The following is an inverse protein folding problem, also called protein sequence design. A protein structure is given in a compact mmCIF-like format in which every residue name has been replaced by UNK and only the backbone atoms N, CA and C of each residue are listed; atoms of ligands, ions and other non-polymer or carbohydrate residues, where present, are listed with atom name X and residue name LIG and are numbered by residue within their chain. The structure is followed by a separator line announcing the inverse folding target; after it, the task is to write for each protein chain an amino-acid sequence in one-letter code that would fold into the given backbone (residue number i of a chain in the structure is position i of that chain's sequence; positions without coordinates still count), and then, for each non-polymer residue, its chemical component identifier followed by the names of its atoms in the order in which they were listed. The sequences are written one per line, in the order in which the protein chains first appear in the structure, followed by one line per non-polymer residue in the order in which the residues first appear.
data_IF_415447085865
#
_entry.id   IF_415447085865
#
_cell.length_a   1.000
_cell.length_b   1.000
_cell.length_c   1.000
_cell.angle_alpha   90.00
_cell.angle_beta   90.00
_cell.angle_gamma   90.00
#
_symmetry.space_group_name_H-M   'P 1'
#
loop_
_entity.id
_entity.type
_entity.pdbx_description
1 polymer ?
#
# COMPACT_ATOMS: atom_id res chain seq x y z
N UNK A 1 12.00 -20.26 -8.06
CA UNK A 1 10.90 -19.91 -7.79
C UNK A 1 9.80 -19.23 -8.63
N UNK A 2 9.06 -19.55 -9.26
CA UNK A 2 8.31 -19.32 -10.06
C UNK A 2 7.37 -17.78 -9.71
N UNK A 3 7.74 -16.67 -10.49
CA UNK A 3 6.69 -15.18 -9.93
C UNK A 3 5.58 -15.58 -9.82
N UNK A 4 4.96 -15.11 -8.65
CA UNK A 4 3.89 -14.72 -8.20
C UNK A 4 3.37 -14.46 -9.53
N UNK A 5 1.45 -15.05 -9.50
CA UNK A 5 0.31 -14.21 -10.57
C UNK A 5 0.85 -15.02 -12.31
N UNK A 6 2.02 -14.93 -12.56
CA UNK A 6 2.44 -15.66 -14.12
C UNK A 6 2.08 -17.05 -14.55
N UNK A 7 2.19 -17.51 -13.54
CA UNK A 7 1.84 -19.30 -13.87
C UNK A 7 0.77 -19.52 -14.28
N UNK A 8 -0.08 -18.64 -14.29
CA UNK A 8 -1.49 -18.90 -14.42
C UNK A 8 -1.84 -18.43 -16.12
N UNK A 9 -1.62 -17.11 -16.48
CA UNK A 9 -1.74 -16.25 -17.50
C UNK A 9 -0.34 -16.12 -18.31
N UNK A 10 -1.45 -16.03 -19.69
CA UNK A 10 -0.60 -16.08 -21.13
C UNK A 10 -0.06 -14.43 -21.36
N UNK A 11 0.78 -14.37 -22.33
CA UNK A 11 1.19 -12.79 -22.45
C UNK A 11 0.28 -11.95 -22.37
N UNK A 12 -0.76 -12.37 -23.28
CA UNK A 12 -1.28 -11.15 -23.15
C UNK A 12 -2.21 -10.68 -22.00
N UNK A 13 -3.06 -12.12 -21.28
CA UNK A 13 -3.10 -12.00 -20.24
C UNK A 13 -3.18 -11.46 -19.32
N UNK A 14 -1.56 -10.82 -18.93
CA UNK A 14 -0.91 -10.38 -18.05
C UNK A 14 -0.97 -8.72 -18.58
N UNK A 15 -0.63 -8.26 -19.45
CA UNK A 15 -0.96 -7.00 -19.78
C UNK A 15 -2.40 -6.30 -19.92
N UNK A 16 -3.35 -7.39 -19.95
CA UNK A 16 -4.97 -6.84 -19.59
C UNK A 16 -5.04 -6.80 -18.39
N UNK A 17 -4.88 -7.99 -17.60
CA UNK A 17 -5.14 -8.18 -16.03
C UNK A 17 -4.28 -6.72 -15.14
N UNK A 18 -2.37 -6.42 -15.65
CA UNK A 18 -2.26 -5.04 -15.65
C UNK A 18 -2.89 -3.73 -15.66
N UNK A 19 -3.45 -4.16 -17.17
CA UNK A 19 -3.92 -2.78 -17.18
C UNK A 19 -5.57 -2.21 -16.35
N UNK A 20 -6.25 -3.45 -16.00
CA UNK A 20 -7.28 -3.45 -15.46
C UNK A 20 -6.92 -3.21 -13.81
N UNK A 21 -5.93 -3.66 -13.49
CA UNK A 21 -5.43 -2.74 -11.95
C UNK A 21 -5.03 -1.82 -12.08
N UNK A 22 -4.17 -1.12 -12.99
CA UNK A 22 -3.96 0.10 -12.99
C UNK A 22 -5.01 1.11 -13.06
N UNK A 23 -5.78 0.47 -13.79
CA UNK A 23 -7.84 1.67 -14.08
C UNK A 23 -7.89 1.33 -12.80
N UNK A 24 -8.05 0.20 -12.27
CA UNK A 24 -8.82 0.11 -11.14
C UNK A 24 -7.77 1.15 -9.82
N UNK A 25 -6.88 0.70 -10.11
CA UNK A 25 -6.29 1.65 -9.02
C UNK A 25 -5.83 3.34 -8.81
N UNK A 26 -6.16 3.57 -10.07
CA UNK A 26 -6.09 4.74 -10.55
C UNK A 26 -7.66 5.40 -9.81
N UNK A 27 -8.57 4.52 -10.02
CA UNK A 27 -10.46 4.94 -9.67
C UNK A 27 -10.46 5.07 -8.49
N UNK A 28 -9.77 3.75 -7.88
CA UNK A 28 -9.48 4.15 -6.13
C UNK A 28 -8.67 5.10 -5.78
N UNK A 29 -7.94 5.63 -6.71
CA UNK A 29 -6.84 6.79 -5.68
C UNK A 29 -7.56 8.18 -6.15
N UNK A 30 -8.50 8.20 -7.20
CA UNK A 30 -9.46 9.45 -7.17
C UNK A 30 -10.46 9.22 -6.35
N UNK A 31 -10.92 8.53 -6.44
CA UNK A 31 -12.32 7.94 -4.82
C UNK A 31 -11.54 8.90 -3.95
N UNK A 32 -10.43 8.23 -3.12
CA UNK A 32 -9.54 8.27 -1.88
C UNK A 32 -9.33 10.39 -2.23
N UNK A 33 -8.59 10.70 -3.14
CA UNK A 33 -8.30 12.23 -2.89
C UNK A 33 -9.34 13.17 -2.90
N UNK A 34 -10.27 12.42 -3.40
CA UNK A 34 -11.63 13.08 -3.16
C UNK A 34 -12.05 13.63 -1.89
N UNK A 35 -12.03 11.73 -0.95
CA UNK A 35 -12.03 12.41 -0.03
C UNK A 35 -11.05 13.13 1.28
N UNK A 36 -10.07 13.24 0.68
CA UNK A 36 -8.48 13.68 1.10
C UNK A 36 -8.50 15.37 1.26
N UNK A 37 -9.26 16.13 0.23
CA UNK A 37 -9.27 17.25 -0.10
C UNK A 37 -10.47 18.29 1.49
N UNK A 38 -11.33 17.27 1.64
CA UNK A 38 -12.03 17.49 3.05
C UNK A 38 -11.53 17.25 4.38
N UNK A 39 -10.37 16.42 4.23
CA UNK A 39 -9.76 15.91 5.43
C UNK A 39 -8.74 17.09 5.76
N UNK A 40 -7.74 17.31 4.60
CA UNK A 40 -6.44 18.87 4.93
C UNK A 40 -7.52 20.01 5.16
N UNK A 41 -8.60 20.39 4.76
CA UNK A 41 -8.96 21.61 4.43
C UNK A 41 -9.57 21.49 6.23
N UNK A 42 -9.90 20.31 6.86
CA UNK A 42 -10.32 20.02 8.38
C UNK A 42 -9.39 20.46 9.06
N UNK A 43 -7.86 19.94 9.77
CA UNK A 43 -7.12 20.00 10.23
C UNK A 43 -5.66 19.04 9.73
N UNK A 44 -5.03 19.96 10.27
CA UNK A 44 -3.31 20.30 9.37
C UNK A 44 -2.46 18.88 10.22
N UNK A 45 -2.86 17.83 11.11
CA UNK A 45 -2.18 16.71 11.69
C UNK A 45 -1.89 15.61 10.85
N UNK A 46 -1.63 15.84 9.49
CA UNK A 46 -0.98 14.57 8.46
C UNK A 46 -1.63 13.58 8.18
N UNK A 47 -3.12 13.71 8.70
CA UNK A 47 -3.47 12.44 7.93
C UNK A 47 -3.67 11.15 8.70
N UNK A 48 -4.27 10.26 8.19
CA UNK A 48 -4.26 8.98 9.21
C UNK A 48 -2.88 8.39 8.92
N UNK A 49 -2.51 9.15 8.24
CA UNK A 49 -0.55 8.94 8.11
C UNK A 49 0.18 8.95 9.77
N UNK A 50 -0.37 10.10 9.73
CA UNK A 50 0.10 10.37 11.34
C UNK A 50 -0.49 9.65 12.58
N UNK A 51 -1.31 9.07 12.46
CA UNK A 51 -1.68 7.95 13.04
C UNK A 51 -0.78 6.62 13.09
N UNK A 52 -0.62 6.30 11.37
CA UNK A 52 0.23 5.33 11.69
C UNK A 52 1.87 5.50 11.60
N UNK A 53 1.99 6.58 12.10
CA UNK A 53 3.53 6.58 12.27
C UNK A 53 3.53 7.21 13.85
N UNK A 54 2.78 6.82 15.01
CA UNK A 54 2.06 7.75 16.08
C UNK A 54 3.02 6.43 17.34
N UNK A 55 3.12 5.63 16.80
CA UNK A 55 4.18 4.42 18.02
C UNK A 55 4.08 4.65 19.47
N UNK A 56 2.62 5.33 19.37
CA UNK A 56 2.54 5.38 21.08
C UNK A 56 1.07 5.98 21.56
N UNK A 57 0.55 5.47 22.60
CA UNK A 57 -1.06 5.61 22.68
C UNK A 57 -0.91 6.95 23.23
N UNK A 58 0.03 7.80 23.42
CA UNK A 58 0.04 8.83 24.21
C UNK A 58 0.23 10.08 22.49
N UNK A 59 0.72 10.05 21.89
CA UNK A 59 0.54 10.27 20.62
C UNK A 59 -0.65 10.55 19.90
N UNK A 60 -0.84 8.92 20.17
CA UNK A 60 -2.11 8.68 18.70
C UNK A 60 -2.94 9.15 19.87
N UNK A 61 -3.35 9.47 21.13
CA UNK A 61 -4.41 9.87 22.45
C UNK A 61 -4.87 11.47 21.18
N UNK A 62 -3.75 12.29 21.51
CA UNK A 62 -3.44 13.49 20.70
C UNK A 62 -3.78 13.74 19.72
N UNK A 63 -3.69 12.89 18.45
CA UNK A 63 -4.19 12.93 17.06
C UNK A 63 -5.82 12.59 17.32
N UNK A 64 -6.15 11.60 17.92
CA UNK A 64 -7.64 11.54 17.83
C UNK A 64 -8.39 12.15 18.71
N UNK A 65 -7.91 13.17 19.07
CA UNK A 65 -8.51 14.43 20.21
C UNK A 65 -8.66 15.99 19.41
N UNK A 66 -7.23 15.93 18.24
CA UNK A 66 -7.48 16.91 17.32
C UNK A 66 -8.15 16.33 16.06
N UNK A 67 -8.61 15.04 15.56
CA UNK A 67 -9.64 14.72 15.11
C UNK A 67 -11.07 15.17 15.24
N UNK A 68 -11.39 14.82 16.87
CA UNK A 68 -13.13 15.22 17.28
C UNK A 68 -14.28 15.06 16.08
N UNK A 69 -15.07 15.09 15.94
CA UNK A 69 -16.21 15.41 15.70
C UNK A 69 -15.85 14.97 13.14
N UNK A 70 -14.86 14.12 12.93
CA UNK A 70 -14.13 13.74 11.96
C UNK A 70 -14.01 11.90 11.81
N UNK A 71 -14.65 11.45 12.67
CA UNK A 71 -14.65 9.83 12.66
C UNK A 71 -15.26 9.36 11.72
N UNK A 72 -16.20 9.73 11.36
CA UNK A 72 -16.89 9.19 9.77
C UNK A 72 -16.45 9.07 8.78
N UNK A 73 -15.08 10.79 8.80
CA UNK A 73 -14.54 10.71 7.36
C UNK A 73 -13.38 9.83 7.50
N UNK A 74 -12.85 9.80 8.60
CA UNK A 74 -11.63 8.81 8.94
C UNK A 74 -12.56 7.24 8.73
N UNK A 75 -13.57 6.76 9.17
CA UNK A 75 -13.54 5.71 9.30
C UNK A 75 -13.84 5.13 7.25
N UNK A 76 -14.60 6.27 6.91
CA UNK A 76 -14.54 5.90 5.39
C UNK A 76 -13.48 5.75 4.44
N UNK A 77 -12.48 7.27 4.81
CA UNK A 77 -10.92 6.79 4.36
C UNK A 77 -10.20 5.48 4.88
N UNK A 78 -10.40 5.06 5.83
CA UNK A 78 -10.08 3.50 6.28
C UNK A 78 -10.74 2.50 5.31
N UNK A 79 -12.08 2.58 5.33
CA UNK A 79 -12.47 1.65 4.21
C UNK A 79 -11.90 1.56 2.91
N UNK A 80 -11.82 3.04 2.41
CA UNK A 80 -11.34 3.20 1.22
C UNK A 80 -10.03 2.25 0.75
N UNK A 81 -9.18 2.13 2.13
CA UNK A 81 -7.59 1.75 1.98
C UNK A 81 -7.76 0.39 2.21
N UNK A 82 -9.26 -0.32 2.48
CA UNK A 82 -8.94 -1.74 2.40
C UNK A 82 -9.67 -2.40 1.39
N UNK A 83 -10.10 -1.00 0.32
CA UNK A 83 -10.35 -1.47 -1.30
C UNK A 83 -9.19 -1.07 -2.05
N UNK A 84 -8.51 -0.81 -1.41
CA UNK A 84 -6.92 -0.28 -2.53
C UNK A 84 -5.89 -1.35 -2.13
N UNK A 85 -6.23 -2.21 -0.81
CA UNK A 85 -5.33 -3.23 -0.48
C UNK A 85 -5.40 -4.63 -1.22
N UNK A 86 -6.41 -4.51 -2.12
CA UNK A 86 -6.45 -5.64 -2.91
C UNK A 86 -5.84 -5.67 -4.18
N UNK A 87 -5.55 -4.22 -4.60
CA UNK A 87 -5.21 -3.55 -5.84
C UNK A 87 -3.85 -3.29 -5.98
N UNK A 88 -3.23 -2.60 -5.17
CA UNK A 88 -1.66 -2.51 -5.25
C UNK A 88 -0.97 -3.33 -5.43
N UNK A 89 -0.62 -4.12 -3.94
CA UNK A 89 0.05 -5.37 -4.09
C UNK A 89 -0.06 -5.94 -5.20
N UNK A 90 -1.05 -6.05 -5.87
CA UNK A 90 -1.41 -7.43 -6.92
C UNK A 90 -0.64 -6.49 -8.10
N UNK A 91 -0.83 -5.54 -7.98
CA UNK A 91 -0.25 -4.38 -9.81
C UNK A 91 1.21 -4.33 -9.27
N UNK A 92 1.69 -4.56 -8.20
CA UNK A 92 3.48 -4.25 -7.59
C UNK A 92 3.95 -5.84 -8.29
N UNK A 93 3.28 -6.61 -7.43
CA UNK A 93 3.47 -7.76 -7.58
C UNK A 93 3.71 -8.06 -9.20
N UNK A 94 2.76 -8.14 -9.95
CA UNK A 94 2.62 -8.36 -11.39
C UNK A 94 3.61 -7.55 -12.22
N UNK A 95 4.04 -6.09 -11.90
CA UNK A 95 4.61 -5.43 -12.63
C UNK A 95 6.40 -5.64 -12.16
N UNK A 96 6.74 -6.54 -11.05
CA UNK A 96 8.11 -7.00 -10.28
C UNK A 96 8.34 -8.18 -11.33
N UNK A 97 7.23 -9.15 -11.49
CA UNK A 97 7.25 -10.08 -12.12
C UNK A 97 7.41 -9.99 -13.66
N UNK A 98 6.46 -9.30 -14.13
CA UNK A 98 6.56 -9.11 -15.50
C UNK A 98 8.19 -8.62 -15.95
N UNK A 99 8.55 -7.95 -14.93
CA UNK A 99 9.75 -7.16 -15.63
C UNK A 99 11.17 -8.10 -15.22
N UNK A 100 11.06 -8.92 -14.08
CA UNK A 100 12.07 -10.45 -13.64
C UNK A 100 12.22 -11.16 -14.90
N UNK A 101 10.86 -11.35 -16.09
CA UNK A 101 10.96 -12.40 -17.22
C UNK A 101 11.30 -11.41 -18.24
N UNK A 102 11.37 -10.01 -18.46
CA UNK A 102 12.48 -9.28 -19.59
C UNK A 102 13.30 -9.65 -19.69
N UNK A 103 13.48 -9.49 -21.10
CA UNK A 103 14.68 -9.78 -21.78
C UNK A 103 15.87 -8.49 -21.69
N UNK A 104 17.18 -8.98 -21.23
CA UNK A 104 18.09 -7.89 -20.56
C UNK A 104 18.00 -7.37 -18.72
N UNK A 105 17.09 -8.14 -18.36
CA UNK A 105 17.10 -7.61 -16.83
C UNK A 105 18.20 -8.15 -16.18
N UNK A 106 18.81 -7.17 -15.69
CA UNK A 106 20.04 -7.76 -14.67
C UNK A 106 19.74 -8.52 -13.57
N UNK A 107 18.47 -8.23 -12.98
CA UNK A 107 18.33 -8.77 -11.35
C UNK A 107 16.61 -9.57 -11.56
N UNK A 108 16.81 -10.64 -12.07
CA UNK A 108 15.64 -10.97 -12.53
C UNK A 108 15.35 -12.02 -11.30
N UNK A 109 15.77 -12.45 -10.45
CA UNK A 109 15.66 -13.49 -9.32
C UNK A 109 15.36 -11.96 -8.48
N UNK A 110 15.89 -11.32 -7.89
CA UNK A 110 15.23 -10.24 -6.97
C UNK A 110 14.11 -10.04 -7.38
N UNK A 111 13.36 -9.66 -8.64
CA UNK A 111 12.30 -9.21 -8.97
C UNK A 111 10.84 -10.22 -8.68
N UNK A 112 11.73 -11.31 -8.76
CA UNK A 112 10.59 -12.67 -8.40
C UNK A 112 10.22 -12.40 -7.11
N UNK A 113 11.64 -12.36 -6.25
CA UNK A 113 11.19 -12.29 -4.43
C UNK A 113 10.85 -11.12 -3.84
N UNK A 114 10.81 -9.82 -4.54
CA UNK A 114 10.05 -8.48 -4.59
C UNK A 114 8.74 -8.52 -4.56
N UNK A 115 8.27 -9.60 -5.87
CA UNK A 115 6.83 -9.79 -6.36
C UNK A 115 5.97 -10.76 -5.36
N UNK A 116 6.95 -11.65 -4.73
CA UNK A 116 5.73 -12.33 -3.27
C UNK A 116 6.21 -11.12 -2.53
N UNK A 117 7.05 -10.43 -1.86
CA UNK A 117 7.14 -9.75 -1.01
C UNK A 117 6.14 -8.52 -1.14
N UNK A 118 5.80 -7.96 -2.85
CA UNK A 118 4.69 -7.45 -2.51
C UNK A 118 3.10 -7.56 -2.04
N UNK A 119 3.09 -8.67 -2.04
CA UNK A 119 1.47 -8.97 -1.96
C UNK A 119 1.83 -10.02 -0.21
N UNK A 120 2.80 -9.93 0.33
CA UNK A 120 2.83 -10.28 1.87
C UNK A 120 2.20 -8.26 2.33
N UNK A 121 2.62 -7.25 1.24
CA UNK A 121 1.90 -5.95 2.29
C UNK A 121 0.11 -6.21 2.62
N UNK A 122 -0.67 -7.34 1.61
CA UNK A 122 -1.87 -7.26 2.31
C UNK A 122 -2.33 -7.52 3.35
N UNK A 123 -1.43 -8.53 4.04
CA UNK A 123 -1.71 -8.98 5.82
C UNK A 123 -0.99 -8.03 6.61
N UNK A 124 -0.44 -7.15 6.25
CA UNK A 124 0.10 -6.02 7.02
C UNK A 124 -1.00 -4.78 6.85
N UNK A 125 -1.32 -4.84 5.87
CA UNK A 125 -2.07 -3.41 5.50
C UNK A 125 -3.70 -3.38 6.27
N UNK A 126 -3.96 -4.74 6.02
CA UNK A 126 -5.65 -5.13 6.76
C UNK A 126 -5.01 -5.14 8.22
N UNK A 127 -4.41 -5.83 8.96
CA UNK A 127 -4.02 -5.34 10.53
C UNK A 127 -4.07 -4.49 11.10
N UNK A 128 -3.16 -3.56 10.36
CA UNK A 128 -2.87 -2.20 10.31
C UNK A 128 -4.50 -1.29 10.33
N UNK A 129 -5.03 -1.33 9.21
CA UNK A 129 -6.51 -0.50 8.78
C UNK A 129 -7.55 -1.43 10.21
N UNK A 130 -7.52 -2.30 10.61
CA UNK A 130 -8.33 -2.89 11.63
C UNK A 130 -7.86 -2.51 12.57
N UNK A 131 -6.60 -2.09 13.23
CA UNK A 131 -5.94 -1.50 14.66
C UNK A 131 -6.77 -0.11 13.90
N UNK A 132 -6.42 0.71 13.37
CA UNK A 132 -6.51 1.91 13.28
C UNK A 132 -8.15 1.77 13.44
N UNK A 133 -9.18 1.49 12.77
CA UNK A 133 -10.52 1.66 12.70
C UNK A 133 -10.97 1.10 14.15
N UNK A 134 -10.30 0.34 15.17
CA UNK A 134 -10.54 0.13 16.32
C UNK A 134 -9.85 1.56 17.30
N UNK A 135 -9.11 1.89 16.64
CA UNK A 135 -8.73 3.26 17.76
C UNK A 135 -9.55 4.29 17.43
N UNK A 136 -9.70 4.77 16.50
CA UNK A 136 -10.98 5.78 16.06
C UNK A 136 -12.87 5.11 17.17
N UNK A 137 -12.83 4.27 16.84
CA UNK A 137 -14.03 3.53 17.75
C UNK A 137 -13.84 3.61 19.37
N UNK A 138 -12.85 3.24 19.62
CA UNK A 138 -12.62 3.41 21.25
C UNK A 138 -11.51 4.06 22.22
N UNK A 139 -10.72 4.55 20.93
CA UNK A 139 -9.55 5.56 21.61
C UNK A 139 -8.36 5.32 21.90
N UNK A 140 -7.33 5.82 21.98
CA UNK A 140 -6.04 5.43 22.09
C UNK A 140 -5.57 3.99 22.62
N UNK A 141 -4.86 3.47 22.40
CA UNK A 141 -4.14 2.14 22.96
C UNK A 141 -2.75 1.88 22.53
N UNK A 142 -1.70 1.42 23.61
CA UNK A 142 -0.24 1.43 23.69
C UNK A 142 -0.34 0.28 22.55
N UNK A 143 -0.44 -1.21 22.55
CA UNK A 143 -0.61 -2.39 21.61
C UNK A 143 -1.02 -2.21 20.28
N UNK A 144 -2.55 -1.13 19.87
CA UNK A 144 -2.57 -0.98 18.63
C UNK A 144 -1.69 -0.01 18.03
N UNK A 145 -1.63 1.25 18.67
CA UNK A 145 0.08 1.87 18.25
C UNK A 145 0.48 1.58 17.75
N UNK A 146 1.41 0.20 18.72
CA UNK A 146 2.64 -0.58 18.12
C UNK A 146 2.44 -0.97 17.12
N UNK A 147 1.26 -1.95 17.03
CA UNK A 147 0.93 -2.90 15.63
C UNK A 147 0.75 -1.99 14.20
N UNK A 148 0.14 -1.12 14.75
CA UNK A 148 -0.30 -0.20 13.85
C UNK A 148 1.39 0.45 12.74
N UNK A 149 1.82 0.90 13.69
CA UNK A 149 3.37 1.90 13.71
C UNK A 149 4.48 0.50 12.53
N UNK A 150 4.21 -0.49 13.51
CA UNK A 150 5.25 -1.84 13.00
C UNK A 150 4.74 -1.69 11.86
N UNK A 151 3.41 -2.31 11.51
CA UNK A 151 2.79 -3.08 9.67
C UNK A 151 2.87 -1.72 9.18
N UNK A 152 3.01 -0.71 9.18
CA UNK A 152 2.60 0.63 8.43
C UNK A 152 4.31 0.77 7.84
N UNK A 153 5.06 0.55 8.60
CA UNK A 153 6.64 0.81 8.32
C UNK A 153 7.20 -0.10 7.35
N UNK A 154 6.38 -1.54 7.93
CA UNK A 154 6.46 -2.91 7.10
C UNK A 154 6.32 -2.64 5.62
N UNK A 155 5.29 -2.32 5.38
CA UNK A 155 4.09 -2.08 4.52
C UNK A 155 4.94 -1.03 3.87
N UNK A 156 5.24 -0.09 4.18
CA UNK A 156 6.04 1.21 3.34
C UNK A 156 7.71 0.59 3.13
N UNK A 157 8.34 -0.09 3.10
CA UNK A 157 9.52 -0.68 3.01
C UNK A 157 9.21 -1.37 1.74
N UNK A 158 8.25 -2.57 1.91
CA UNK A 158 8.15 -3.39 1.12
C UNK A 158 7.45 -2.83 0.10
N UNK A 159 6.90 -1.84 -0.13
CA UNK A 159 6.23 -0.93 -1.34
C UNK A 159 7.40 -0.26 -2.18
N UNK A 160 8.42 0.79 -1.21
CA UNK A 160 9.05 0.94 -1.49
C UNK A 160 10.29 0.15 -2.27
N UNK A 161 10.98 -1.24 -2.54
CA UNK A 161 11.32 -1.52 -2.12
C UNK A 161 11.13 -2.30 -4.17
N UNK A 162 9.85 -2.34 -3.85
CA UNK A 162 9.23 -2.86 -5.14
C UNK A 162 9.30 -1.48 -6.07
N UNK A 163 9.01 -0.38 -5.76
CA UNK A 163 9.04 0.52 -6.80
C UNK A 163 10.71 0.85 -6.93
N UNK A 164 11.40 0.78 -6.08
CA UNK A 164 12.72 1.27 -6.30
C UNK A 164 13.27 -0.56 -7.16
N UNK A 165 13.00 -1.51 -7.11
CA UNK A 165 12.85 -2.63 -8.11
C UNK A 165 13.17 -2.11 -9.40
N UNK A 166 11.43 -1.78 -9.55
CA UNK A 166 11.04 -1.52 -10.94
C UNK A 166 11.83 -0.54 -11.50
N UNK A 167 11.98 0.51 -10.74
CA UNK A 167 12.91 1.99 -11.50
C UNK A 167 14.18 1.82 -11.88
N UNK A 168 14.82 1.02 -10.83
CA UNK A 168 16.60 0.75 -11.41
C UNK A 168 16.37 -0.54 -12.23
N UNK A 169 15.72 -2.23 -12.07
CA UNK A 169 16.25 -2.72 -13.18
C UNK A 169 14.93 -2.78 -14.61
N UNK A 170 14.46 -1.67 -14.36
CA UNK A 170 13.24 -1.34 -15.64
C UNK A 170 14.66 -0.62 -16.47
N UNK A 171 14.92 0.60 -15.55
CA UNK A 171 15.76 1.36 -16.70
C UNK A 171 17.06 0.67 -17.20
N UNK A 172 17.34 -0.36 -16.34
CA UNK A 172 18.97 -0.80 -16.64
C UNK A 172 18.22 -1.74 -18.05
N UNK A 173 17.16 -2.28 -17.69
CA UNK A 173 16.50 -3.22 -19.18
C UNK A 173 16.86 -2.61 -20.32
N UNK A 174 16.35 -1.12 -20.09
CA UNK A 174 15.71 -0.05 -21.58
C UNK A 174 17.46 -0.11 -21.90
N UNK A 175 18.61 0.07 -21.25
CA UNK A 175 19.84 0.31 -21.56
C UNK A 175 19.94 -0.89 -22.25
N UNK A 176 20.02 -2.15 -21.98
CA UNK A 176 20.52 -3.15 -22.70
C UNK A 176 19.96 -3.43 -23.65
N UNK A 177 18.87 -3.01 -24.38
CA UNK A 177 18.24 -3.04 -25.58
C UNK A 177 19.07 -2.61 -26.85
#
# INVERSE_FOLDING_TARGET
MNAPLLAFLTWPQRWLLLAVLLALSALLLFGRIASLDEFIKARGEGGIMALQFAGSAARAAHLLVAWRGLEDLLRSQTRWDFLFLLVYPAVLSLACAMLAEARGNPLPTIGIFVAWLALAAIPLDAIENLATLRMIDHGASEPLARWITVCATMKFAIVLTAAGYLLVAGIATLFQR
#
